data_IF_618034877459
#
_entry.id   IF_618034877459
#
_cell.length_a   1.000
_cell.length_b   1.000
_cell.length_c   1.000
_cell.angle_alpha   90.00
_cell.angle_beta   90.00
_cell.angle_gamma   90.00
#
_symmetry.space_group_name_H-M   'P 1'
#
loop_
_entity.id
_entity.type
_entity.pdbx_description
1 polymer ?
#
# COMPACT_ATOMS: atom_id res chain seq x y z
N UNK A 1 16.91 -9.40 11.57
CA UNK A 1 15.91 -10.37 10.40
C UNK A 1 15.22 -11.95 11.01
N UNK A 2 13.89 -11.33 11.97
CA UNK A 2 13.30 -12.25 12.77
C UNK A 2 12.31 -12.37 11.37
N UNK A 3 12.48 -13.26 10.24
CA UNK A 3 11.42 -13.94 9.43
C UNK A 3 10.50 -14.60 10.11
N UNK A 4 9.94 -14.02 10.39
CA UNK A 4 8.66 -15.06 11.66
C UNK A 4 7.51 -16.08 9.93
N UNK A 5 8.09 -16.84 9.83
CA UNK A 5 7.49 -17.26 8.71
C UNK A 5 5.78 -17.72 9.40
N UNK A 6 5.62 -16.99 10.62
CA UNK A 6 4.35 -17.06 11.03
C UNK A 6 3.95 -15.70 11.09
N UNK A 7 4.33 -14.39 11.25
CA UNK A 7 3.61 -13.25 10.60
C UNK A 7 4.14 -12.93 9.24
N UNK A 8 2.27 -12.19 8.97
CA UNK A 8 2.52 -11.69 7.76
C UNK A 8 3.78 -10.77 6.99
N UNK A 9 3.82 -10.46 5.60
CA UNK A 9 4.67 -9.90 5.28
C UNK A 9 4.09 -8.22 5.55
N UNK A 10 4.63 -7.21 6.37
CA UNK A 10 3.66 -6.19 6.46
C UNK A 10 4.59 -5.24 6.25
N UNK A 11 4.57 -4.18 4.78
CA UNK A 11 4.94 -3.28 4.43
C UNK A 11 4.24 -1.62 4.65
N UNK A 12 4.56 -0.81 4.59
CA UNK A 12 3.94 0.35 4.13
C UNK A 12 4.83 1.33 3.15
N UNK A 13 3.76 2.05 2.35
CA UNK A 13 4.25 2.93 1.27
C UNK A 13 3.81 4.34 1.65
N UNK A 14 4.55 5.31 1.55
CA UNK A 14 4.19 6.87 1.69
C UNK A 14 4.28 7.17 0.04
N UNK A 15 2.58 7.54 -0.29
CA UNK A 15 3.20 8.32 -1.82
C UNK A 15 2.07 9.16 -1.80
N UNK A 16 2.20 10.32 -2.83
CA UNK A 16 1.33 11.44 -3.27
C UNK A 16 1.12 11.56 -4.47
N UNK A 17 -0.37 11.91 -4.93
CA UNK A 17 -0.98 11.64 -6.30
C UNK A 17 -1.19 12.77 -6.80
N UNK A 18 -0.96 13.28 -7.78
CA UNK A 18 -0.50 14.33 -8.61
C UNK A 18 -2.10 15.41 -8.49
N UNK A 19 -2.36 16.29 -7.71
CA UNK A 19 -3.93 16.54 -7.87
C UNK A 19 -4.72 16.37 -6.63
N UNK A 20 -4.34 15.51 -5.76
CA UNK A 20 -4.95 15.21 -4.35
C UNK A 20 -4.16 16.30 -3.18
N UNK A 21 -5.46 16.22 -2.01
CA UNK A 21 -4.80 17.61 -1.38
C UNK A 21 -3.88 16.63 -0.20
N UNK A 22 -4.01 15.37 -0.20
CA UNK A 22 -3.45 14.91 1.00
C UNK A 22 -1.99 14.04 0.27
N UNK A 23 -1.21 13.34 0.98
CA UNK A 23 -0.23 11.75 1.00
C UNK A 23 -1.23 10.67 1.45
N UNK A 24 -0.75 9.91 0.56
CA UNK A 24 -1.75 8.49 1.17
C UNK A 24 -0.18 7.55 1.71
N UNK A 25 -1.48 6.41 2.43
CA UNK A 25 -0.03 5.80 3.15
C UNK A 25 -1.18 4.32 2.78
N UNK A 26 -0.24 3.49 2.06
CA UNK A 26 -0.44 2.57 1.90
C UNK A 26 0.00 1.31 2.20
N UNK A 27 -0.59 0.40 3.24
CA UNK A 27 -0.36 -0.67 4.16
C UNK A 27 -0.18 -2.06 3.31
N UNK A 28 0.35 -2.66 3.05
CA UNK A 28 0.97 -3.69 2.12
C UNK A 28 0.76 -5.17 2.91
N UNK A 29 0.10 -5.77 3.32
CA UNK A 29 0.05 -7.09 4.37
C UNK A 29 -0.23 -8.55 3.48
N UNK A 30 0.55 -9.49 3.77
CA UNK A 30 0.65 -10.30 3.39
C UNK A 30 0.90 -11.69 4.24
N UNK A 31 -0.27 -12.81 4.30
CA UNK A 31 -0.57 -14.09 4.98
C UNK A 31 -0.07 -14.89 4.30
N UNK A 32 1.32 -15.33 4.87
CA UNK A 32 2.58 -16.56 4.31
C UNK A 32 2.84 -16.50 2.87
N UNK A 33 2.82 -15.29 2.13
CA UNK A 33 3.27 -14.33 0.88
C UNK A 33 2.19 -14.84 -0.29
N UNK A 34 1.12 -15.73 0.55
CA UNK A 34 -0.01 -16.05 -0.61
C UNK A 34 -1.47 -15.31 -1.02
N UNK A 35 -1.87 -14.27 0.21
CA UNK A 35 -2.86 -13.30 0.24
C UNK A 35 -2.16 -12.24 0.36
N UNK A 36 -2.49 -11.50 -0.25
CA UNK A 36 -1.59 -10.09 -0.36
C UNK A 36 -2.94 -9.28 0.42
N UNK A 37 -3.51 -8.49 0.94
CA UNK A 37 -4.17 -7.37 1.38
C UNK A 37 -3.49 -6.01 1.00
N UNK A 38 -4.35 -5.15 0.97
CA UNK A 38 -3.57 -3.94 1.34
C UNK A 38 -4.49 -3.24 2.19
N UNK A 39 -4.34 -1.64 2.88
CA UNK A 39 -5.12 -0.67 3.33
C UNK A 39 -5.26 0.49 2.82
N UNK A 40 -5.30 0.89 2.34
CA UNK A 40 -5.27 3.02 1.57
C UNK A 40 -5.88 3.60 3.22
N UNK A 41 -5.06 3.97 3.37
CA UNK A 41 -5.10 5.31 4.23
C UNK A 41 -4.74 6.73 3.97
N UNK A 42 -5.17 7.68 4.48
CA UNK A 42 -4.71 9.32 4.43
C UNK A 42 -3.47 9.27 5.00
N UNK A 43 -2.54 9.67 4.68
CA UNK A 43 -1.18 9.57 5.86
C UNK A 43 -1.15 11.06 6.83
N UNK A 44 -1.94 11.90 6.49
CA UNK A 44 -1.70 13.25 7.18
C UNK A 44 -2.95 13.70 7.93
N UNK A 45 -4.29 13.86 7.31
CA UNK A 45 -5.40 14.05 7.34
C UNK A 45 -6.18 13.64 6.76
N UNK A 46 -8.04 13.53 7.53
CA UNK A 46 -8.76 12.98 6.57
C UNK A 46 -9.02 13.45 4.88
N UNK A 47 -8.85 13.27 4.58
CA UNK A 47 -8.95 13.30 2.62
C UNK A 47 -10.35 12.62 2.73
N UNK A 48 -10.90 13.35 1.12
CA UNK A 48 -11.81 12.74 0.30
C UNK A 48 -12.19 11.58 0.10
N UNK A 49 -13.20 10.78 0.36
CA UNK A 49 -13.55 9.23 0.57
C UNK A 49 -13.41 9.18 -1.05
N UNK A 50 -13.75 10.00 -1.90
CA UNK A 50 -13.97 10.29 -3.38
C UNK A 50 -12.52 9.95 -3.73
N UNK A 51 -11.41 10.61 -2.98
CA UNK A 51 -10.08 10.31 -3.59
C UNK A 51 -9.63 9.09 -3.26
N UNK A 52 -10.10 8.36 -2.45
CA UNK A 52 -9.55 7.27 -1.77
C UNK A 52 -9.71 6.19 -2.74
N UNK A 53 -11.50 6.55 -3.62
CA UNK A 53 -11.99 5.50 -3.80
C UNK A 53 -11.06 5.54 -5.52
N UNK A 54 -11.06 6.90 -6.11
CA UNK A 54 -10.57 6.58 -7.24
C UNK A 54 -9.26 5.96 -7.17
N UNK A 55 -8.53 6.00 -6.29
CA UNK A 55 -6.47 5.35 -5.97
C UNK A 55 -6.90 4.04 -5.99
N UNK A 56 -8.18 3.33 -5.26
CA UNK A 56 -8.07 2.14 -4.73
C UNK A 56 -8.95 1.55 -7.00
N UNK A 57 -9.99 1.91 -7.37
CA UNK A 57 -10.11 1.83 -8.64
C UNK A 57 -9.06 1.51 -9.43
N UNK A 58 -7.93 2.59 -9.82
CA UNK A 58 -6.80 2.67 -10.13
C UNK A 58 -5.77 1.44 -9.88
N UNK A 59 -5.56 1.31 -8.62
CA UNK A 59 -4.91 0.32 -7.94
C UNK A 59 -5.66 -1.27 -8.66
N UNK A 60 -7.13 -1.60 -8.94
CA UNK A 60 -8.11 -2.20 -9.44
C UNK A 60 -7.64 -2.80 -10.40
N UNK A 61 -7.59 -1.62 -11.33
CA UNK A 61 -7.50 -1.13 -12.82
C UNK A 61 -6.02 -1.60 -13.20
N UNK A 62 -4.85 -1.05 -12.40
CA UNK A 62 -3.43 -1.27 -12.96
C UNK A 62 -2.71 -2.17 -11.95
N UNK A 63 -2.49 -3.54 -12.44
CA UNK A 63 -2.04 -4.31 -11.86
C UNK A 63 -0.73 -4.24 -11.70
N UNK A 64 -0.05 -3.00 -12.42
CA UNK A 64 1.72 -2.73 -12.72
C UNK A 64 1.54 -1.70 -11.31
N UNK A 65 0.58 -1.20 -11.04
CA UNK A 65 1.49 -0.14 -10.12
C UNK A 65 0.81 -0.62 -8.77
N UNK A 66 0.13 -1.68 -8.73
CA UNK A 66 -0.21 -2.83 -7.72
C UNK A 66 0.67 -3.29 -7.33
N UNK A 67 1.54 -4.16 -8.07
CA UNK A 67 2.96 -4.21 -8.45
C UNK A 67 3.76 -4.02 -7.89
N UNK A 68 4.12 -2.81 -8.52
CA UNK A 68 5.36 -1.83 -7.76
C UNK A 68 4.94 -1.25 -6.52
N UNK A 69 3.90 -1.35 -5.79
CA UNK A 69 3.96 -0.50 -4.76
C UNK A 69 4.33 -1.72 -3.68
N UNK A 70 3.66 -3.11 -3.91
CA UNK A 70 4.18 -4.72 -3.40
C UNK A 70 5.43 -4.25 -3.35
N UNK A 71 6.38 -4.38 -4.69
CA UNK A 71 7.41 -4.31 -4.55
C UNK A 71 8.23 -3.51 -4.11
N UNK A 72 7.95 -1.69 -3.82
CA UNK A 72 8.34 -0.95 -2.85
C UNK A 72 8.20 -1.20 -1.29
N UNK A 73 6.94 -1.57 -1.08
CA UNK A 73 7.17 -2.31 0.51
C UNK A 73 8.12 -3.63 0.63
N UNK A 74 7.89 -4.48 0.30
CA UNK A 74 9.13 -5.48 0.18
C UNK A 74 10.64 -5.15 0.52
N UNK A 75 10.62 -3.98 -0.67
CA UNK A 75 12.29 -3.39 -0.41
C UNK A 75 12.18 -2.10 0.97
N UNK A 76 11.59 -1.41 1.30
CA UNK A 76 11.46 -0.85 2.37
C UNK A 76 11.57 -1.77 4.05
N UNK A 77 11.31 -3.09 3.68
CA UNK A 77 11.06 -4.19 4.68
C UNK A 77 12.95 -4.53 5.07
N UNK A 78 13.49 -4.63 3.76
CA UNK A 78 14.96 -4.97 3.49
C UNK A 78 16.16 -4.37 4.20
N UNK A 79 15.62 -3.08 4.08
CA UNK A 79 16.92 -1.75 4.68
C UNK A 79 16.63 -1.50 6.36
#
# INVERSE_FOLDING_TARGET
MSRDETEGFVGRVLFEVEGHQAPYEIILQSKKGKEWSYSLLFASQSGDDEEIEAVDDELDEDDELFGRLVQAAKISLDE
#
